data_IF_109121802023
#
_entry.id   IF_109121802023
#
_cell.length_a   1.000
_cell.length_b   1.000
_cell.length_c   1.000
_cell.angle_alpha   90.00
_cell.angle_beta   90.00
_cell.angle_gamma   90.00
#
_symmetry.space_group_name_H-M   'P 1'
#
loop_
_entity.id
_entity.type
_entity.pdbx_description
1 polymer ?
#
# COMPACT_ATOMS: atom_id res chain seq x y z
N UNK A 1 35.07 -37.22 -45.46
CA UNK A 1 34.39 -35.93 -44.46
C UNK A 1 33.43 -35.59 -44.29
N UNK A 2 33.46 -36.08 -42.86
CA UNK A 2 31.99 -36.20 -42.49
C UNK A 2 31.79 -34.53 -41.38
N UNK A 3 30.65 -34.07 -41.89
CA UNK A 3 30.21 -32.68 -41.56
C UNK A 3 29.46 -32.74 -40.36
N UNK A 4 29.84 -32.52 -39.31
CA UNK A 4 29.50 -32.15 -38.03
C UNK A 4 27.96 -31.47 -37.71
N UNK A 5 26.88 -31.94 -38.15
CA UNK A 5 25.64 -30.96 -37.22
C UNK A 5 25.72 -30.57 -36.25
N UNK A 6 25.90 -29.17 -36.07
CA UNK A 6 26.07 -28.80 -34.27
C UNK A 6 24.81 -28.81 -34.73
N UNK A 7 23.96 -29.02 -33.64
CA UNK A 7 22.63 -28.65 -33.10
C UNK A 7 22.45 -27.62 -32.27
N UNK A 8 22.69 -26.39 -32.59
CA UNK A 8 22.49 -25.47 -31.38
C UNK A 8 21.04 -25.83 -30.48
N UNK A 9 21.62 -26.18 -29.23
CA UNK A 9 20.57 -26.42 -28.40
C UNK A 9 19.57 -24.60 -28.05
N UNK A 10 18.38 -25.01 -28.13
CA UNK A 10 17.75 -23.99 -27.98
C UNK A 10 17.41 -23.69 -26.68
N UNK A 11 18.46 -22.83 -25.92
CA UNK A 11 18.11 -22.57 -24.58
C UNK A 11 16.48 -22.50 -24.21
N UNK A 12 16.17 -23.24 -22.82
CA UNK A 12 15.18 -23.41 -22.25
C UNK A 12 14.79 -21.60 -22.47
N UNK A 13 13.51 -21.54 -22.50
CA UNK A 13 12.75 -20.14 -22.06
C UNK A 13 12.92 -20.80 -20.35
N UNK A 14 12.89 -19.22 -19.56
CA UNK A 14 12.53 -19.80 -18.02
C UNK A 14 10.99 -20.02 -18.03
N UNK A 15 11.17 -21.25 -17.40
CA UNK A 15 9.39 -21.41 -17.07
C UNK A 15 9.21 -19.96 -16.30
N UNK A 16 8.27 -19.69 -16.00
CA UNK A 16 7.54 -18.93 -14.99
C UNK A 16 7.57 -19.08 -13.83
N UNK A 17 8.89 -18.43 -13.26
CA UNK A 17 8.99 -18.52 -11.35
C UNK A 17 7.73 -18.62 -11.52
N UNK A 18 7.41 -20.33 -10.76
CA UNK A 18 6.40 -20.31 -9.95
C UNK A 18 6.62 -19.87 -8.32
N UNK A 19 5.80 -19.21 -8.09
CA UNK A 19 6.08 -18.28 -6.73
C UNK A 19 6.87 -19.13 -5.59
N UNK A 20 7.55 -19.01 -4.90
CA UNK A 20 8.80 -19.83 -4.42
C UNK A 20 7.39 -20.32 -3.14
N UNK A 21 6.97 -21.43 -3.50
CA UNK A 21 6.51 -21.66 -2.14
C UNK A 21 7.07 -21.88 -1.34
N UNK A 22 6.58 -21.12 -0.04
CA UNK A 22 7.20 -20.86 1.34
C UNK A 22 7.33 -22.85 2.31
N UNK A 23 8.35 -23.31 2.31
CA UNK A 23 7.79 -24.39 3.30
C UNK A 23 8.02 -24.16 4.90
N UNK A 24 6.10 -23.79 4.86
CA UNK A 24 6.02 -23.68 6.20
C UNK A 24 6.23 -25.24 7.36
N UNK A 25 6.17 -26.08 6.40
CA UNK A 25 6.99 -27.11 7.34
C UNK A 25 8.02 -27.34 7.81
N UNK A 26 9.52 -26.66 7.13
CA UNK A 26 10.63 -26.46 7.92
C UNK A 26 10.63 -25.18 8.90
N UNK A 27 9.70 -24.43 9.06
CA UNK A 27 9.64 -23.13 10.15
C UNK A 27 9.18 -23.51 11.63
N UNK A 28 9.73 -22.61 12.46
CA UNK A 28 8.98 -22.92 13.87
C UNK A 28 8.08 -22.45 14.33
N UNK A 29 7.25 -23.24 15.18
CA UNK A 29 5.82 -22.39 15.60
C UNK A 29 6.18 -20.67 15.72
N UNK A 30 6.89 -20.54 16.11
CA UNK A 30 7.17 -19.01 16.32
C UNK A 30 7.01 -17.97 15.28
N UNK A 31 7.91 -18.29 14.21
CA UNK A 31 7.83 -17.65 12.98
C UNK A 31 6.51 -17.84 12.16
N UNK A 32 5.57 -19.10 12.08
CA UNK A 32 4.46 -19.36 11.77
C UNK A 32 3.65 -18.10 12.47
N UNK A 33 3.62 -17.82 14.43
CA UNK A 33 3.13 -16.95 14.86
C UNK A 33 2.64 -15.70 13.88
N UNK A 34 4.44 -15.25 13.97
CA UNK A 34 4.54 -13.85 13.23
C UNK A 34 4.16 -13.39 12.16
N UNK A 35 4.25 -14.78 11.03
CA UNK A 35 3.58 -14.64 9.94
C UNK A 35 1.94 -14.31 9.68
N UNK A 36 1.48 -15.11 10.73
CA UNK A 36 -0.15 -15.08 11.60
C UNK A 36 -0.47 -13.84 11.54
N UNK A 37 0.37 -13.03 12.42
CA UNK A 37 0.33 -12.04 12.52
C UNK A 37 0.35 -10.53 12.10
N UNK A 38 1.22 -10.84 10.48
CA UNK A 38 1.79 -9.65 9.90
C UNK A 38 0.18 -10.27 8.77
N UNK A 39 -0.25 -11.22 8.50
CA UNK A 39 -1.49 -11.53 7.50
C UNK A 39 -2.40 -11.05 8.11
N UNK A 40 -2.61 -11.00 9.74
CA UNK A 40 -4.06 -10.37 10.41
C UNK A 40 -4.70 -11.31 10.55
N UNK A 41 -4.04 -12.81 10.40
CA UNK A 41 -4.15 -14.37 11.16
C UNK A 41 -4.46 -14.08 12.34
N UNK A 42 -5.06 -15.17 12.86
CA UNK A 42 -4.79 -15.61 14.49
C UNK A 42 -4.02 -16.77 14.17
N UNK A 43 -3.26 -15.89 15.62
CA UNK A 43 -1.92 -16.67 15.88
C UNK A 43 -1.98 -17.95 17.32
N UNK A 44 -3.59 -18.22 17.24
CA UNK A 44 -3.71 -19.32 18.35
C UNK A 44 -3.65 -20.68 17.75
N UNK A 45 -3.21 -21.63 18.38
CA UNK A 45 -3.41 -22.98 18.03
C UNK A 45 -2.10 -23.89 17.87
N UNK A 46 -2.29 -24.99 17.02
CA UNK A 46 -1.04 -25.85 17.13
C UNK A 46 -0.03 -25.32 15.67
N UNK A 47 1.20 -25.97 15.83
CA UNK A 47 1.74 -25.84 14.46
C UNK A 47 1.22 -26.32 13.39
N UNK A 48 0.38 -27.44 13.47
CA UNK A 48 -0.55 -27.63 12.39
C UNK A 48 -1.47 -26.73 11.62
N UNK A 49 -2.20 -26.24 12.67
CA UNK A 49 -3.46 -25.37 12.60
C UNK A 49 -2.96 -24.21 12.04
N UNK A 50 -1.30 -23.85 12.12
CA UNK A 50 -0.98 -22.11 11.61
C UNK A 50 -0.61 -22.70 10.37
N UNK A 51 -0.17 -23.69 9.79
CA UNK A 51 0.20 -24.15 8.90
C UNK A 51 -0.87 -24.13 7.51
N UNK A 52 -2.17 -24.85 8.19
CA UNK A 52 -3.11 -24.97 7.10
C UNK A 52 -3.83 -23.33 7.61
N UNK A 53 -3.88 -22.55 8.04
CA UNK A 53 -4.52 -21.01 8.36
C UNK A 53 -3.74 -20.48 6.91
N UNK A 54 -2.31 -20.68 7.42
CA UNK A 54 -1.53 -19.88 5.82
C UNK A 54 -1.27 -20.55 4.79
N UNK A 55 -1.68 -21.59 4.62
CA UNK A 55 -1.83 -22.61 3.54
C UNK A 55 -2.98 -22.20 2.45
N UNK A 56 -4.27 -21.98 3.45
CA UNK A 56 -5.48 -21.17 2.73
C UNK A 56 -5.69 -19.87 2.72
N UNK A 57 -4.56 -19.06 3.21
CA UNK A 57 -4.33 -17.88 3.05
C UNK A 57 -4.16 -17.63 1.88
N UNK A 58 -5.30 -16.95 0.44
CA UNK A 58 -4.74 -16.24 -0.12
C UNK A 58 -4.82 -14.89 -0.12
N UNK A 59 -3.72 -14.84 -0.84
CA UNK A 59 -3.41 -12.56 -0.49
C UNK A 59 -4.14 -12.95 -1.81
N UNK A 60 -5.51 -12.36 -1.47
CA UNK A 60 -6.24 -11.16 -2.33
C UNK A 60 -5.68 -10.39 -2.77
N UNK A 61 -4.72 -10.41 -4.14
CA UNK A 61 -4.48 -9.35 -4.76
C UNK A 61 -5.88 -8.20 -5.15
N UNK A 62 -5.69 -8.06 -4.40
CA UNK A 62 -7.50 -7.36 -4.72
C UNK A 62 -6.99 -6.64 -6.30
N UNK A 63 -7.41 -6.30 -7.00
CA UNK A 63 -7.13 -5.78 -8.11
C UNK A 63 -7.27 -4.22 -8.05
N UNK A 64 -6.33 -3.73 -8.25
CA UNK A 64 -6.09 -2.28 -8.89
C UNK A 64 -7.85 -1.59 -9.11
N UNK A 65 -7.49 -0.27 -8.18
CA UNK A 65 -8.96 0.58 -8.43
C UNK A 65 -9.04 1.10 -10.11
N UNK A 66 -9.73 1.42 -10.02
CA UNK A 66 -10.26 1.80 -11.28
C UNK A 66 -9.77 3.19 -11.73
N UNK A 67 -9.02 3.80 -12.18
CA UNK A 67 -8.30 5.06 -12.31
C UNK A 67 -9.29 6.29 -12.54
N UNK A 68 -10.23 5.95 -12.95
CA UNK A 68 -11.60 7.07 -13.32
C UNK A 68 -12.13 7.21 -11.50
N UNK A 69 -12.36 6.04 -10.81
CA UNK A 69 -12.82 6.28 -9.27
C UNK A 69 -11.66 6.92 -8.60
N UNK A 70 -10.30 6.74 -8.91
CA UNK A 70 -9.29 7.06 -7.65
C UNK A 70 -9.15 8.40 -7.92
N UNK A 71 -9.27 9.19 -9.44
CA UNK A 71 -9.61 10.14 -9.69
C UNK A 71 -10.48 11.59 -9.41
N UNK A 72 -11.67 10.45 -8.90
CA UNK A 72 -12.92 11.03 -8.67
C UNK A 72 -12.94 11.09 -7.25
N UNK A 73 -12.14 10.35 -6.66
CA UNK A 73 -11.70 10.60 -4.72
C UNK A 73 -10.98 11.69 -4.62
N UNK A 74 -9.80 11.52 -5.67
CA UNK A 74 -8.97 12.90 -5.47
C UNK A 74 -9.39 14.10 -5.44
N UNK A 75 -10.62 13.98 -6.58
CA UNK A 75 -11.12 15.69 -6.88
C UNK A 75 -12.27 15.52 -5.59
N UNK A 76 -13.01 14.69 -5.11
CA UNK A 76 -13.87 14.48 -3.89
C UNK A 76 -13.20 15.12 -2.56
N UNK A 77 -11.74 14.59 -2.72
CA UNK A 77 -11.24 15.82 -1.32
C UNK A 77 -11.55 16.37 -1.39
N UNK A 78 -11.75 17.66 -1.91
CA UNK A 78 -11.81 19.29 -2.05
C UNK A 78 -12.85 19.53 -1.32
N UNK A 79 -12.63 20.05 -0.43
CA UNK A 79 -13.55 20.56 0.43
C UNK A 79 -14.07 19.72 2.23
N UNK A 80 -13.38 18.35 1.96
CA UNK A 80 -13.20 17.64 3.08
C UNK A 80 -12.57 18.16 4.02
N UNK A 81 -13.40 17.43 5.56
CA UNK A 81 -12.54 17.83 6.90
C UNK A 81 -11.95 16.54 7.14
N UNK A 82 -10.93 16.53 7.32
CA UNK A 82 -10.11 15.25 7.74
C UNK A 82 -10.12 15.66 9.46
N UNK A 83 -10.11 14.44 10.15
CA UNK A 83 -9.89 14.35 11.42
C UNK A 83 -8.50 13.28 11.92
N UNK A 84 -7.61 14.07 11.80
CA UNK A 84 -6.02 13.35 11.87
C UNK A 84 -5.91 13.50 13.51
N UNK A 85 -5.52 12.40 14.30
CA UNK A 85 -4.80 12.04 15.23
C UNK A 85 -3.21 11.95 15.17
N UNK A 86 -2.39 12.59 15.91
CA UNK A 86 -1.16 12.57 15.82
C UNK A 86 -0.95 11.38 15.32
N UNK A 87 0.36 11.54 14.13
CA UNK A 87 0.59 10.53 13.40
C UNK A 87 1.64 9.78 14.51
N UNK A 88 1.94 8.21 14.49
CA UNK A 88 2.81 7.64 14.81
C UNK A 88 4.35 7.59 14.54
N UNK A 89 4.75 8.20 13.65
CA UNK A 89 6.03 8.54 13.57
C UNK A 89 6.79 9.93 13.98
N UNK A 90 5.63 10.46 15.03
CA UNK A 90 5.91 11.68 15.96
C UNK A 90 5.54 11.56 17.09
N UNK A 91 4.75 10.36 16.90
CA UNK A 91 3.84 10.02 18.61
C UNK A 91 4.87 10.40 19.93
N UNK A 92 6.10 9.95 19.60
CA UNK A 92 6.76 10.08 20.53
C UNK A 92 7.69 11.22 20.98
N UNK A 93 7.47 12.46 20.26
CA UNK A 93 7.55 13.91 20.22
C UNK A 93 6.49 14.81 20.69
N UNK A 94 5.19 14.09 20.25
CA UNK A 94 3.99 15.41 20.60
C UNK A 94 2.83 14.60 21.41
N UNK A 95 2.02 15.27 21.86
CA UNK A 95 0.73 14.99 22.58
C UNK A 95 0.00 14.28 21.43
N UNK A 96 -0.82 13.01 21.80
CA UNK A 96 -1.37 12.69 21.11
C UNK A 96 -3.25 12.87 21.07
N UNK A 97 -2.78 14.16 19.91
CA UNK A 97 -4.03 14.61 19.74
C UNK A 97 -5.25 14.59 18.61
N UNK A 98 -6.37 14.44 18.71
CA UNK A 98 -7.41 14.60 17.12
C UNK A 98 -7.42 16.05 16.64
N UNK A 99 -6.82 16.55 15.58
CA UNK A 99 -6.98 17.67 14.98
C UNK A 99 -7.98 17.35 13.81
N UNK A 100 -8.66 18.55 13.41
CA UNK A 100 -9.63 18.46 12.43
C UNK A 100 -8.84 19.66 11.39
N UNK A 101 -8.72 19.10 10.29
CA UNK A 101 -8.03 20.19 9.41
C UNK A 101 -8.61 19.61 7.74
N UNK A 102 -8.73 20.98 7.44
CA UNK A 102 -9.87 20.83 5.80
C UNK A 102 -8.94 21.01 5.03
N UNK A 103 -9.34 20.00 3.74
CA UNK A 103 -8.85 20.33 2.80
C UNK A 103 -9.58 21.52 1.81
N UNK A 104 -8.44 22.48 1.32
CA UNK A 104 -8.97 23.90 0.17
C UNK A 104 -9.41 23.53 -0.70
N UNK A 105 -8.61 22.55 -1.32
CA UNK A 105 -8.49 22.54 -2.90
C UNK A 105 -7.44 21.34 -3.11
N UNK A 106 -8.16 20.71 -4.41
CA UNK A 106 -7.19 19.66 -4.87
C UNK A 106 -7.33 19.90 -6.38
N UNK A 107 -6.09 19.86 -7.24
CA UNK A 107 -5.97 20.06 -8.71
C UNK A 107 -4.97 19.25 -9.06
N UNK A 108 -4.92 19.45 -10.60
CA UNK A 108 -4.17 18.67 -11.54
C UNK A 108 -3.77 17.03 -11.31
N UNK A 109 -4.78 16.37 -10.76
CA UNK A 109 -4.57 14.83 -11.10
C UNK A 109 -4.40 14.39 -12.27
N UNK A 110 -3.05 13.31 -12.24
CA UNK A 110 -3.00 12.16 -12.93
C UNK A 110 -2.63 11.17 -12.39
N UNK A 111 -2.87 9.79 -13.25
CA UNK A 111 -2.39 8.60 -13.20
C UNK A 111 -1.92 7.68 -13.88
N UNK A 112 -1.24 7.28 -13.54
CA UNK A 112 -0.36 6.21 -14.74
C UNK A 112 -0.10 5.00 -14.17
N UNK A 113 0.18 4.09 -14.89
CA UNK A 113 0.64 2.89 -14.29
C UNK A 113 1.95 2.46 -14.80
N UNK A 114 2.76 2.08 -13.91
CA UNK A 114 4.08 1.77 -14.14
C UNK A 114 4.38 0.58 -14.77
N UNK A 115 5.56 0.17 -14.90
CA UNK A 115 6.25 -1.04 -15.99
C UNK A 115 5.89 -2.43 -14.93
N UNK A 116 5.96 -2.44 -13.21
CA UNK A 116 5.50 -2.73 -12.49
C UNK A 116 4.07 -3.34 -12.28
N UNK A 117 3.32 -2.54 -12.81
CA UNK A 117 1.56 -2.85 -12.44
C UNK A 117 1.19 -2.03 -11.76
N UNK A 118 2.14 -1.24 -11.23
CA UNK A 118 1.44 -0.45 -9.98
C UNK A 118 1.00 0.69 -10.53
N UNK A 119 -0.05 1.57 -9.72
CA UNK A 119 -0.96 2.39 -10.17
C UNK A 119 -0.33 4.08 -9.06
N UNK A 120 0.27 4.62 -9.82
CA UNK A 120 0.75 5.83 -9.56
C UNK A 120 -0.08 7.14 -10.03
N UNK A 121 -0.61 7.89 -8.63
CA UNK A 121 -0.88 8.90 -8.88
C UNK A 121 -0.43 9.89 -8.42
N UNK A 122 -0.57 11.32 -9.03
CA UNK A 122 0.09 12.66 -8.36
C UNK A 122 -1.35 13.21 -8.86
N UNK A 123 -1.22 14.58 -7.90
CA UNK A 123 -2.04 15.84 -7.58
C UNK A 123 -1.59 16.68 -7.06
N UNK A 124 -2.15 17.98 -7.04
CA UNK A 124 -1.63 19.10 -5.81
C UNK A 124 -2.52 19.11 -5.22
N UNK A 125 -2.63 19.65 -3.63
CA UNK A 125 -3.31 19.72 -2.57
C UNK A 125 -3.00 20.82 -1.85
N UNK A 126 -3.96 21.67 -1.21
CA UNK A 126 -3.97 22.55 -0.69
C UNK A 126 -4.83 22.66 0.34
N UNK A 127 -4.01 22.33 1.66
CA UNK A 127 -4.62 22.29 3.52
C UNK A 127 -4.62 23.62 4.14
N UNK A 128 -5.29 23.34 4.92
CA UNK A 128 -5.15 24.22 6.34
C UNK A 128 -3.83 23.73 6.99
N UNK A 129 -2.94 24.35 7.68
CA UNK A 129 -2.30 24.86 8.47
C UNK A 129 -1.88 23.52 9.61
N UNK A 130 -0.73 22.80 9.29
CA UNK A 130 -0.35 21.91 9.93
C UNK A 130 -1.10 20.53 9.79
N UNK A 131 -2.13 20.62 8.56
CA UNK A 131 -2.24 19.12 8.07
C UNK A 131 -0.84 18.67 8.13
N UNK A 132 -1.23 16.95 7.89
CA UNK A 132 -0.25 15.80 7.98
C UNK A 132 -0.56 15.16 6.41
N UNK A 133 0.16 16.05 5.49
CA UNK A 133 -0.41 15.37 4.17
C UNK A 133 0.09 13.92 3.67
N UNK A 134 1.39 13.08 4.10
CA UNK A 134 1.54 12.15 3.95
C UNK A 134 0.10 10.90 4.70
N UNK A 135 0.06 11.30 6.01
CA UNK A 135 -1.37 10.71 6.44
C UNK A 135 -2.68 10.98 5.64
N UNK A 136 -3.00 11.95 5.12
CA UNK A 136 -4.18 12.10 4.33
C UNK A 136 -4.31 11.16 3.30
N UNK A 137 -3.43 10.62 2.48
CA UNK A 137 -2.77 9.88 1.46
C UNK A 137 -3.17 8.09 2.28
N UNK A 138 -2.10 8.04 3.23
CA UNK A 138 -2.18 6.41 3.51
C UNK A 138 -3.06 6.31 4.55
N UNK A 139 -3.29 6.92 5.23
CA UNK A 139 -4.65 7.34 6.54
C UNK A 139 -3.56 7.08 7.85
N UNK A 140 -2.72 6.08 8.07
CA UNK A 140 -1.68 6.05 9.36
C UNK A 140 -2.74 4.83 10.12
N UNK A 141 -2.85 3.55 9.67
CA UNK A 141 -3.52 2.40 9.98
C UNK A 141 -4.92 3.47 10.93
N UNK A 142 -5.63 4.21 10.04
CA UNK A 142 -6.66 4.95 10.33
C UNK A 142 -6.74 5.94 11.61
N UNK A 143 -5.51 6.41 11.76
CA UNK A 143 -5.24 7.47 12.68
C UNK A 143 -6.07 9.49 12.02
N UNK A 144 -5.83 8.95 10.44
CA UNK A 144 -6.86 9.99 9.67
C UNK A 144 -7.61 9.76 9.11
N UNK A 145 -8.81 10.31 9.64
CA UNK A 145 -10.19 9.77 8.53
C UNK A 145 -10.84 10.58 8.12
N UNK A 146 -11.24 10.76 6.67
CA UNK A 146 -11.35 10.14 5.80
C UNK A 146 -9.68 10.02 4.98
N UNK A 147 -8.92 8.94 4.61
CA UNK A 147 -7.77 9.13 3.62
C UNK A 147 -8.12 8.52 2.46
N UNK A 148 -6.96 8.68 1.46
CA UNK A 148 -7.50 8.53 0.34
C UNK A 148 -7.50 6.63 0.08
N UNK A 149 -6.53 6.23 0.80
CA UNK A 149 -6.45 4.32 1.40
C UNK A 149 -7.67 3.82 1.65
N UNK A 150 -8.39 4.32 2.54
CA UNK A 150 -9.73 4.08 3.15
C UNK A 150 -10.42 4.56 2.24
N UNK A 151 -11.11 5.60 1.22
CA UNK A 151 -11.67 5.97 0.51
C UNK A 151 -11.78 4.82 -0.89
N UNK A 152 -10.12 4.11 -1.78
CA UNK A 152 -10.37 3.68 -2.34
C UNK A 152 -9.91 2.10 -1.71
N UNK A 153 -9.74 2.50 -0.53
CA UNK A 153 -10.12 0.66 0.25
C UNK A 153 -8.64 -0.24 -0.61
N UNK A 154 -7.76 0.62 -1.20
CA UNK A 154 -6.43 -0.18 -1.25
C UNK A 154 -5.30 0.98 -0.46
N UNK A 155 -4.05 0.02 -0.30
CA UNK A 155 -2.73 0.44 0.78
C UNK A 155 -2.36 1.66 -0.61
N UNK A 156 -1.92 2.37 0.18
CA UNK A 156 -1.25 3.60 -0.81
C UNK A 156 -0.06 4.36 0.01
N UNK A 157 0.77 4.56 -0.99
CA UNK A 157 2.48 4.91 -0.16
C UNK A 157 2.86 6.46 -1.20
N UNK A 158 3.20 7.37 0.18
CA UNK A 158 4.01 8.20 -0.61
C UNK A 158 5.08 8.14 -1.19
N UNK A 159 5.27 8.13 -2.10
CA UNK A 159 6.81 7.90 -3.27
C UNK A 159 7.36 9.25 -2.75
N UNK A 160 6.99 10.53 -3.19
CA UNK A 160 7.43 11.35 -2.83
C UNK A 160 6.50 12.86 -2.64
N UNK A 161 6.87 13.96 -2.34
CA UNK A 161 6.01 14.76 -1.52
C UNK A 161 7.16 16.08 -1.76
N UNK A 162 6.51 17.06 -1.72
CA UNK A 162 7.32 18.34 -2.64
C UNK A 162 5.84 19.67 -1.90
N UNK A 163 6.28 20.76 -1.20
CA UNK A 163 5.85 21.69 -0.67
C UNK A 163 5.92 22.87 -1.76
N UNK A 164 5.12 23.15 -3.05
CA UNK A 164 5.12 23.79 -3.86
C UNK A 164 5.00 25.56 -3.30
N UNK A 165 3.98 25.40 -2.37
CA UNK A 165 3.84 26.75 -1.65
C UNK A 165 3.47 26.92 -0.72
N UNK A 166 3.44 27.76 0.36
CA UNK A 166 2.46 28.22 1.82
C UNK A 166 2.04 29.15 1.67
N UNK A 167 0.90 29.43 1.71
CA UNK A 167 0.36 30.55 1.90
C UNK A 167 -0.40 30.91 3.00
N UNK A 168 0.09 32.19 3.30
CA UNK A 168 0.04 33.00 4.84
C UNK A 168 -1.38 33.09 4.90
N UNK A 169 -2.18 32.94 5.80
CA UNK A 169 -3.54 33.49 5.99
C UNK A 169 -3.21 34.68 6.85
#
# INVERSE_FOLDING_TARGET
>A
RRRKNHHRGKKPEPEPEEEAQVDYLAMKKAELVELCLEKGLAKSGTKDVLIERLSSFKEATLPLPEADYVMEIMTNLQGCTLAQRTPERVAHRRADKIRKRKVLETSNPSIEVDADGNMVAEFSLRCESGTYVKETVHGDSGRTQPSIASLIKAKCTVEWLDVADIHAD
#
